data_IF_109134883113
#
_entry.id   IF_109134883113
#
_cell.length_a   1.000
_cell.length_b   1.000
_cell.length_c   1.000
_cell.angle_alpha   90.00
_cell.angle_beta   90.00
_cell.angle_gamma   90.00
#
_symmetry.space_group_name_H-M   'P 1'
#
loop_
_entity.id
_entity.type
_entity.pdbx_description
1 polymer ?
#
# COMPACT_ATOMS: atom_id res chain seq x y z
N UNK A 1 -10.22 -11.03 8.40
CA UNK A 1 -10.83 -10.37 8.92
C UNK A 1 -12.06 -9.64 8.90
N UNK A 2 -12.90 -8.95 9.33
CA UNK A 2 -13.44 -8.22 8.96
C UNK A 2 -13.87 -7.43 10.43
N UNK A 3 -12.72 -6.43 11.31
CA UNK A 3 -12.86 -6.25 12.24
C UNK A 3 -14.66 -5.08 12.65
N UNK A 4 -15.66 -5.64 13.33
CA UNK A 4 -16.33 -5.02 13.41
C UNK A 4 -17.20 -4.23 14.40
N UNK A 5 -15.84 -3.90 14.87
CA UNK A 5 -16.10 -3.01 16.24
C UNK A 5 -15.34 -1.50 15.45
N UNK A 6 -15.50 -0.66 16.86
CA UNK A 6 -15.18 0.28 17.04
C UNK A 6 -13.77 1.02 17.79
N UNK A 7 -12.80 2.00 17.08
CA UNK A 7 -11.54 2.35 17.92
C UNK A 7 -10.71 1.59 17.03
N UNK A 8 -9.41 1.87 17.94
CA UNK A 8 -7.99 1.38 17.58
C UNK A 8 -7.55 0.29 17.59
N UNK A 9 -8.10 -0.49 18.09
CA UNK A 9 -8.03 -2.20 18.03
C UNK A 9 -8.84 -2.85 17.24
N UNK A 10 -10.02 -1.98 16.14
CA UNK A 10 -10.77 -2.71 15.20
C UNK A 10 -9.95 -2.15 13.53
N UNK A 11 -8.55 -1.36 13.63
CA UNK A 11 -7.90 -0.73 12.51
C UNK A 11 -6.77 -1.65 12.28
N UNK A 12 -6.61 -1.43 11.22
CA UNK A 12 -5.27 -2.06 10.06
C UNK A 12 -3.96 -1.67 11.04
N UNK A 13 -3.97 -0.84 12.43
CA UNK A 13 -2.94 -0.32 13.10
C UNK A 13 -2.96 -2.08 13.67
N UNK A 14 -4.08 -2.69 14.36
CA UNK A 14 -3.87 -3.39 15.39
C UNK A 14 -3.66 -4.65 14.63
N UNK A 15 -4.27 -4.95 13.34
CA UNK A 15 -3.60 -6.35 12.83
C UNK A 15 -3.46 -6.39 11.41
N UNK A 16 -3.44 -5.08 11.24
CA UNK A 16 -2.31 -4.94 9.54
C UNK A 16 -3.30 -5.62 8.58
N UNK A 17 -2.71 -6.50 7.65
CA UNK A 17 -3.33 -7.12 6.56
C UNK A 17 -4.56 -8.24 7.19
N UNK A 18 -4.41 -8.64 8.58
CA UNK A 18 -5.73 -9.22 9.06
C UNK A 18 -4.65 -10.70 8.99
N UNK A 19 -5.63 -12.30 9.53
CA UNK A 19 -5.06 -13.13 9.61
C UNK A 19 -4.44 -13.96 8.75
N UNK A 20 -3.95 -14.78 9.31
CA UNK A 20 -2.91 -15.35 7.91
C UNK A 20 -3.64 -16.24 7.12
N UNK A 21 -3.65 -16.68 5.86
CA UNK A 21 -4.36 -17.85 5.49
C UNK A 21 -3.03 -18.14 4.64
N UNK A 22 -2.96 -19.51 5.11
CA UNK A 22 -1.55 -20.46 4.26
C UNK A 22 -1.64 -20.62 3.17
N UNK A 23 -2.76 -21.11 3.11
CA UNK A 23 -3.34 -21.97 1.65
C UNK A 23 -3.36 -20.80 0.45
N UNK A 24 -3.76 -19.89 0.80
CA UNK A 24 -3.79 -18.59 0.01
C UNK A 24 -2.32 -18.38 -0.56
N UNK A 25 -1.43 -18.10 0.65
CA UNK A 25 -0.27 -17.51 0.71
C UNK A 25 1.05 -18.48 -0.13
N UNK A 26 0.47 -19.57 -0.62
CA UNK A 26 1.28 -20.67 -1.36
C UNK A 26 0.49 -20.82 -2.74
N UNK A 27 -0.41 -19.68 -3.41
CA UNK A 27 -0.51 -19.01 -4.38
C UNK A 27 -1.27 -18.02 -4.55
N UNK A 28 -0.47 -16.79 -3.98
CA UNK A 28 -1.11 -15.14 -4.40
C UNK A 28 -1.31 -14.69 -5.35
N UNK A 29 -0.83 -15.14 -6.79
CA UNK A 29 -1.22 -14.58 -7.62
C UNK A 29 -0.19 -13.40 -8.60
N UNK A 30 -0.62 -12.25 -7.23
CA UNK A 30 0.28 -10.89 -7.69
C UNK A 30 1.33 -10.85 -6.13
N UNK A 31 2.07 -10.74 -6.54
CA UNK A 31 3.34 -10.27 -5.33
C UNK A 31 3.83 -8.62 -5.28
N UNK A 32 4.25 -8.17 -4.25
CA UNK A 32 4.84 -6.61 -4.07
C UNK A 32 6.02 -6.74 -4.13
N UNK A 33 6.92 -7.15 -5.37
CA UNK A 33 8.82 -7.22 -4.62
C UNK A 33 9.31 -6.22 -4.55
N UNK A 34 10.10 -6.42 -3.43
CA UNK A 34 11.20 -4.67 -3.23
C UNK A 34 12.44 -5.90 -2.94
N UNK A 35 13.34 -4.78 -3.30
CA UNK A 35 15.14 -5.31 -2.80
C UNK A 35 15.99 -4.29 -2.01
N UNK A 36 16.92 -4.69 -1.53
CA UNK A 36 17.82 -3.82 -0.87
C UNK A 36 17.95 -2.31 -1.71
N UNK A 37 17.92 -2.42 -2.70
CA UNK A 37 18.08 -0.85 -3.51
C UNK A 37 16.90 0.27 -3.03
N UNK A 38 15.47 -0.83 -3.24
CA UNK A 38 14.16 0.18 -3.00
C UNK A 38 14.76 0.51 -1.55
N UNK A 39 14.75 -0.09 -0.53
CA UNK A 39 14.86 0.25 1.09
C UNK A 39 15.85 1.75 1.27
N UNK A 40 17.18 1.48 0.38
CA UNK A 40 17.79 2.32 0.34
C UNK A 40 17.17 3.99 0.10
N UNK A 41 16.19 3.79 -1.31
CA UNK A 41 15.79 4.65 -1.83
C UNK A 41 14.98 5.48 -1.07
N UNK A 42 14.14 4.41 -0.22
CA UNK A 42 12.91 4.88 1.23
C UNK A 42 13.57 5.80 1.91
N UNK A 43 14.55 5.19 2.32
CA UNK A 43 15.58 6.11 3.47
C UNK A 43 16.01 7.16 3.50
N UNK A 44 16.16 7.39 1.85
CA UNK A 44 17.36 8.83 1.16
C UNK A 44 15.88 9.31 1.31
N UNK A 45 14.34 8.85 0.91
CA UNK A 45 13.46 9.64 0.87
C UNK A 45 12.96 10.67 2.58
N UNK A 46 13.42 9.40 3.26
CA UNK A 46 13.34 9.78 4.98
C UNK A 46 14.44 11.19 5.45
N UNK A 47 15.01 10.85 4.21
CA UNK A 47 16.16 12.15 5.04
C UNK A 47 17.34 11.72 6.01
N UNK A 48 17.47 10.35 5.67
CA UNK A 48 18.32 10.26 6.69
C UNK A 48 20.12 10.11 6.34
N UNK A 49 21.02 10.38 6.83
CA UNK A 49 22.39 10.82 6.56
C UNK A 49 23.17 9.43 5.89
N UNK A 50 24.30 9.97 5.49
CA UNK A 50 25.15 9.21 5.03
C UNK A 50 25.78 8.37 6.19
N UNK A 51 26.03 8.64 6.98
CA UNK A 51 26.79 8.23 7.96
C UNK A 51 25.46 6.71 8.96
N UNK A 52 24.34 7.51 8.39
CA UNK A 52 23.36 6.59 9.05
C UNK A 52 22.98 5.54 8.23
N UNK A 53 22.60 5.92 6.84
CA UNK A 53 22.53 4.87 5.97
C UNK A 53 23.95 3.60 6.00
N UNK A 54 25.24 4.25 5.91
CA UNK A 54 26.10 3.40 6.44
C UNK A 54 26.15 2.20 7.12
N UNK A 55 25.29 2.75 8.61
CA UNK A 55 25.53 1.77 10.03
C UNK A 55 24.38 0.69 9.28
N UNK A 56 23.33 1.50 8.78
CA UNK A 56 22.60 0.41 8.63
C UNK A 56 22.51 -0.71 7.18
N UNK A 57 22.93 0.03 6.28
CA UNK A 57 23.05 -0.81 5.26
C UNK A 57 24.58 -1.55 5.23
N UNK A 58 25.36 -1.13 5.70
CA UNK A 58 26.75 -1.96 5.83
C UNK A 58 27.91 -1.22 5.09
N UNK A 59 27.36 -0.63 4.47
CA UNK A 59 28.18 0.17 2.88
C UNK A 59 28.17 1.66 3.00
N UNK A 60 29.10 1.94 2.02
CA UNK A 60 28.82 3.61 1.22
C UNK A 60 27.93 3.56 0.60
N UNK A 61 26.37 4.68 1.08
CA UNK A 61 25.29 4.63 0.11
C UNK A 61 25.38 5.93 -0.02
N UNK A 62 25.31 6.90 -1.38
CA UNK A 62 24.85 7.65 -2.26
C UNK A 62 23.83 7.77 -2.33
N UNK A 63 22.68 8.69 -2.00
CA UNK A 63 21.35 8.97 -2.44
C UNK A 63 21.29 9.37 -3.96
N UNK A 64 21.24 9.00 -4.53
CA UNK A 64 20.93 9.18 -5.80
C UNK A 64 19.35 9.34 -6.10
N UNK A 65 18.56 10.17 -5.90
CA UNK A 65 17.13 10.72 -6.32
C UNK A 65 16.39 10.16 -4.78
N UNK A 66 15.45 10.85 -4.94
CA UNK A 66 14.46 10.69 -3.83
C UNK A 66 13.16 10.30 -4.07
N UNK A 67 12.87 8.89 -3.73
CA UNK A 67 11.67 8.60 -4.04
C UNK A 67 10.47 9.30 -2.39
N UNK A 68 9.34 9.41 -2.58
CA UNK A 68 8.35 9.87 -1.29
C UNK A 68 8.56 8.11 -0.63
N UNK A 69 8.37 8.17 0.50
CA UNK A 69 8.60 7.20 1.57
C UNK A 69 7.37 6.22 1.38
N UNK A 70 5.83 7.20 0.98
CA UNK A 70 5.10 5.96 0.75
C UNK A 70 4.75 5.75 -0.88
N UNK A 71 5.55 5.32 -1.34
CA UNK A 71 5.81 5.20 -2.74
C UNK A 71 6.74 3.70 -3.10
N UNK A 72 7.61 3.50 -1.73
CA UNK A 72 7.88 2.20 -1.55
C UNK A 72 7.06 0.92 -1.99
N UNK A 73 7.44 0.04 -2.31
CA UNK A 73 6.65 -0.50 -3.00
C UNK A 73 5.90 -2.04 -2.20
N UNK A 74 5.93 -1.29 -1.04
CA UNK A 74 5.24 -2.45 -0.28
C UNK A 74 3.31 -2.82 -0.15
N UNK A 75 3.16 -3.81 0.40
CA UNK A 75 1.72 -4.55 0.25
C UNK A 75 0.48 -3.80 0.61
N UNK A 76 1.05 -2.61 1.24
CA UNK A 76 -0.24 -1.94 1.94
C UNK A 76 0.53 -0.01 1.75
N UNK A 77 -0.83 0.82 2.00
CA UNK A 77 -0.53 2.13 1.85
C UNK A 77 -1.31 3.00 2.74
N UNK A 78 0.14 3.56 3.50
CA UNK A 78 -0.73 4.39 4.97
C UNK A 78 0.09 6.30 4.10
N UNK A 79 -0.86 6.76 4.69
CA UNK A 79 -0.60 8.46 4.53
C UNK A 79 -0.63 9.31 5.62
N UNK A 80 -0.29 9.80 6.67
CA UNK A 80 -0.07 10.76 7.86
C UNK A 80 -0.17 11.53 6.53
N UNK A 81 -1.59 12.58 7.43
CA UNK A 81 -2.20 13.86 6.74
C UNK A 81 -1.78 15.14 7.54
N UNK A 82 -1.69 16.13 7.01
CA UNK A 82 -1.00 17.17 8.19
C UNK A 82 -2.63 18.20 8.17
N UNK A 83 -3.06 18.11 9.22
CA UNK A 83 -4.13 18.85 9.97
C UNK A 83 -5.37 17.92 9.92
N UNK A 84 -6.68 18.45 10.40
CA UNK A 84 -7.37 17.72 10.18
C UNK A 84 -9.23 18.41 8.97
N UNK A 85 -8.97 19.14 9.49
CA UNK A 85 -9.69 20.16 8.33
C UNK A 85 -10.19 20.26 6.76
N UNK A 86 -9.10 20.09 6.61
CA UNK A 86 -9.07 20.33 4.95
C UNK A 86 -8.98 19.26 4.45
N UNK A 87 -9.85 19.53 2.86
CA UNK A 87 -9.55 17.95 1.43
C UNK A 87 -7.89 18.04 1.69
N UNK A 88 -7.92 16.78 1.31
CA UNK A 88 -6.59 15.99 0.92
C UNK A 88 -6.83 15.24 -0.35
N UNK A 89 -5.76 15.12 -1.04
CA UNK A 89 -5.21 14.12 -1.77
C UNK A 89 -3.84 13.84 -1.56
N UNK A 90 -3.94 12.33 -1.74
CA UNK A 90 -2.75 11.17 -1.46
C UNK A 90 -3.23 10.03 -2.37
N UNK A 91 -1.67 9.55 -3.05
CA UNK A 91 -0.53 9.21 -4.20
C UNK A 91 0.01 7.40 -3.92
N UNK A 92 -0.62 7.24 -4.22
CA UNK A 92 0.61 5.75 -4.09
C UNK A 92 1.04 5.23 -5.02
N UNK A 93 2.13 4.98 -5.52
CA UNK A 93 2.85 4.28 -7.01
C UNK A 93 2.91 2.44 -6.41
N UNK A 94 2.08 1.90 -6.92
CA UNK A 94 2.93 0.46 -6.64
C UNK A 94 3.20 -0.51 -8.28
N UNK A 95 3.83 -1.13 -8.38
CA UNK A 95 4.44 -2.39 -8.65
C UNK A 95 3.86 -3.70 -8.87
N UNK A 96 3.43 -4.23 -9.05
CA UNK A 96 2.78 -5.73 -9.42
C UNK A 96 3.40 -6.87 -9.90
N UNK A 97 4.20 -8.03 -9.61
CA UNK A 97 4.64 -8.98 -10.02
C UNK A 97 4.02 -10.49 -10.40
N UNK A 98 3.52 -10.97 -11.42
CA UNK A 98 2.57 -11.44 -11.50
C UNK A 98 3.16 -13.08 -11.06
N UNK A 99 2.71 -14.40 -10.05
CA UNK A 99 3.20 -15.42 -10.11
C UNK A 99 1.84 -16.43 -10.20
N UNK A 100 0.92 -15.78 -10.79
CA UNK A 100 -0.24 -16.73 -11.49
C UNK A 100 -0.03 -17.28 -12.59
N UNK A 101 -1.14 -17.86 -13.39
CA UNK A 101 -0.81 -17.99 -14.68
C UNK A 101 -0.69 -16.87 -15.51
N UNK A 102 -0.29 -17.43 -16.50
CA UNK A 102 -0.53 -16.20 -17.74
C UNK A 102 -0.94 -16.15 -18.23
N UNK A 103 -1.47 -14.81 -19.13
CA UNK A 103 -2.33 -14.49 -20.06
C UNK A 103 -3.60 -14.40 -18.73
N UNK A 104 -3.22 -13.93 -17.37
CA UNK A 104 -4.19 -13.56 -16.46
C UNK A 104 -4.49 -11.96 -16.60
N UNK A 105 -5.77 -11.78 -16.06
CA UNK A 105 -6.27 -10.17 -15.79
C UNK A 105 -7.07 -10.11 -14.72
N UNK A 106 -6.67 -9.07 -14.16
CA UNK A 106 -7.04 -8.75 -12.78
C UNK A 106 -7.43 -7.33 -12.71
N UNK A 107 -8.96 -6.97 -12.17
CA UNK A 107 -9.71 -6.25 -12.06
C UNK A 107 -9.40 -5.46 -10.52
N UNK A 108 -9.20 -4.38 -10.75
CA UNK A 108 -9.52 -3.67 -9.04
C UNK A 108 -10.74 -3.54 -8.52
N UNK A 109 -10.56 -3.75 -7.40
CA UNK A 109 -12.36 -3.85 -6.51
C UNK A 109 -11.38 -2.85 -5.57
N UNK A 110 -12.28 -1.69 -5.03
CA UNK A 110 -12.35 -0.89 -3.60
C UNK A 110 -13.56 -1.27 -3.38
N UNK A 111 -13.23 -1.37 -1.80
CA UNK A 111 -13.99 -2.19 -0.33
C UNK A 111 -13.76 -0.71 0.56
N UNK A 112 -14.92 0.28 0.88
CA UNK A 112 -14.42 1.13 1.93
C UNK A 112 -14.24 0.11 3.45
N UNK A 113 -13.93 0.59 4.14
CA UNK A 113 -14.55 0.06 5.79
C UNK A 113 -15.21 0.52 6.49
N UNK A 114 -15.77 0.32 7.36
CA UNK A 114 -16.92 1.21 8.21
C UNK A 114 -16.70 2.20 8.49
N UNK A 115 -17.74 3.01 8.35
CA UNK A 115 -17.66 4.70 8.43
C UNK A 115 -16.80 5.33 7.67
N UNK A 116 -15.94 4.63 6.64
CA UNK A 116 -15.10 5.59 5.77
C UNK A 116 -15.49 6.10 4.79
N UNK A 117 -15.45 7.64 4.68
CA UNK A 117 -15.58 8.70 3.66
C UNK A 117 -14.69 8.51 2.38
N UNK A 118 -13.93 7.76 2.47
CA UNK A 118 -12.69 8.13 1.60
C UNK A 118 -13.22 8.06 -0.39
N UNK A 119 -12.45 8.59 -0.95
CA UNK A 119 -12.58 8.27 -2.34
C UNK A 119 -11.36 7.36 -2.86
N UNK A 120 -10.91 6.77 -3.62
CA UNK A 120 -10.07 5.67 -4.46
C UNK A 120 -10.61 5.68 -5.28
N UNK A 121 -9.31 5.75 -6.58
CA UNK A 121 -9.31 5.24 -7.28
C UNK A 121 -8.23 4.72 -7.57
N UNK A 122 -8.34 4.20 -8.81
CA UNK A 122 -6.74 2.97 -9.41
C UNK A 122 -6.65 3.38 -10.57
N UNK A 123 -5.67 3.76 -11.21
CA UNK A 123 -5.17 3.60 -12.47
C UNK A 123 -4.05 3.10 -13.09
N UNK A 124 -4.00 2.16 -13.94
CA UNK A 124 -4.93 1.25 -14.34
C UNK A 124 -6.18 0.45 -14.01
N UNK A 125 -7.11 0.47 -13.87
CA UNK A 125 -8.41 -0.36 -13.19
C UNK A 125 -8.25 -1.74 -13.37
N UNK A 126 -7.24 -2.56 -14.61
CA UNK A 126 -7.33 -3.62 -15.26
C UNK A 126 -5.65 -3.93 -15.17
N UNK A 127 -5.23 -4.48 -15.05
CA UNK A 127 -3.73 -5.19 -14.98
C UNK A 127 -3.56 -6.34 -16.26
N UNK A 128 -3.50 -6.16 -17.32
CA UNK A 128 -3.53 -7.61 -18.04
C UNK A 128 -2.08 -8.11 -17.86
N UNK A 129 -1.67 -9.50 -17.65
CA UNK A 129 -0.21 -10.17 -17.78
C UNK A 129 -0.42 -11.10 -18.80
N UNK A 130 0.32 -11.02 -19.33
CA UNK A 130 0.77 -11.69 -20.83
C UNK A 130 1.81 -13.00 -20.04
N UNK A 131 2.78 -12.76 -19.48
CA UNK A 131 3.36 -13.85 -18.33
C UNK A 131 3.80 -13.82 -17.28
N UNK A 132 4.60 -14.88 -16.65
CA UNK A 132 4.90 -15.37 -15.40
C UNK A 132 6.10 -14.24 -15.35
N UNK A 133 5.99 -13.50 -14.21
CA UNK A 133 7.35 -12.75 -13.85
C UNK A 133 7.13 -11.58 -14.56
N UNK A 134 5.78 -10.71 -15.40
CA UNK A 134 5.64 -9.63 -15.97
C UNK A 134 5.54 -8.76 -14.58
N UNK A 135 5.66 -7.75 -14.86
CA UNK A 135 5.97 -6.38 -14.03
C UNK A 135 4.36 -5.57 -14.42
N UNK A 136 3.43 -5.08 -13.54
CA UNK A 136 2.76 -3.77 -14.04
C UNK A 136 2.89 -2.89 -12.76
N UNK A 137 2.49 -1.77 -13.33
CA UNK A 137 2.54 -0.38 -12.27
C UNK A 137 1.20 -0.14 -12.53
N UNK A 138 0.54 0.70 -10.96
CA UNK A 138 -0.31 0.98 -10.87
C UNK A 138 -0.27 2.27 -10.31
N UNK A 139 -1.50 3.20 -10.21
CA UNK A 139 -1.58 4.42 -9.26
C UNK A 139 -2.89 4.32 -8.66
N UNK A 140 -2.95 4.45 -7.34
CA UNK A 140 -3.71 4.64 -6.46
C UNK A 140 -3.87 6.11 -5.73
N UNK A 141 -4.80 6.71 -6.23
CA UNK A 141 -5.31 7.97 -5.61
C UNK A 141 -6.49 8.32 -4.45
N UNK A 142 -6.05 8.33 -3.53
CA UNK A 142 -6.83 8.51 -1.97
C UNK A 142 -7.26 10.30 -1.67
N UNK A 143 -8.67 10.71 -1.60
CA UNK A 143 -9.01 11.96 -1.12
C UNK A 143 -10.33 11.82 -0.20
N UNK A 144 -10.63 12.93 0.43
CA UNK A 144 -11.54 12.89 1.10
C UNK A 144 -11.29 14.38 2.19
N UNK A 145 -12.37 14.27 3.13
CA UNK A 145 -12.51 15.23 4.02
C UNK A 145 -13.16 15.49 5.03
N UNK A 146 -12.66 16.43 6.28
CA UNK A 146 -13.03 16.18 7.35
C UNK A 146 -12.93 14.99 8.31
N UNK A 147 -11.82 14.35 8.01
CA UNK A 147 -11.22 13.21 9.04
C UNK A 147 -11.57 12.96 10.47
N UNK A 148 -12.08 12.41 11.25
CA UNK A 148 -12.20 12.13 12.46
C UNK A 148 -10.73 12.14 12.52
N UNK A 149 -9.86 13.30 13.36
CA UNK A 149 -8.53 13.19 14.21
C UNK A 149 -8.45 11.97 15.39
N UNK A 150 -9.37 11.69 15.81
CA UNK A 150 -9.12 10.58 16.52
C UNK A 150 -8.92 9.12 15.78
N UNK A 151 -9.37 9.30 15.33
CA UNK A 151 -9.83 7.84 14.15
C UNK A 151 -8.55 7.65 12.85
N UNK A 152 -8.74 6.57 12.55
CA UNK A 152 -7.94 6.67 11.04
C UNK A 152 -9.09 6.27 10.02
N UNK A 153 -8.78 6.56 8.77
CA UNK A 153 -10.20 6.51 7.88
C UNK A 153 -9.10 4.94 7.10
N UNK A 154 -9.87 4.10 6.83
CA UNK A 154 -9.46 3.01 5.91
C UNK A 154 -10.17 2.75 4.70
N UNK A 155 -9.71 2.00 3.67
CA UNK A 155 -10.02 1.07 2.47
C UNK A 155 -9.38 -0.11 2.31
N UNK A 156 -9.81 -0.68 1.65
CA UNK A 156 -8.95 -1.89 0.78
C UNK A 156 -8.88 -2.07 -0.66
N UNK A 157 -7.74 -2.19 -1.58
CA UNK A 157 -7.58 -2.44 -3.00
C UNK A 157 -7.56 -4.00 -2.89
N UNK A 158 -8.31 -4.63 -4.25
CA UNK A 158 -8.45 -5.54 -3.75
C UNK A 158 -7.90 -5.90 -5.54
N UNK A 159 -7.00 -6.60 -6.25
CA UNK A 159 -6.81 -6.94 -7.33
C UNK A 159 -7.12 -8.50 -7.76
N UNK A 160 -8.26 -8.67 -8.23
CA UNK A 160 -9.00 -10.39 -8.62
C UNK A 160 -8.95 -10.55 -9.76
N UNK A 161 -8.34 -11.69 -10.40
CA UNK A 161 -8.82 -12.38 -11.63
C UNK A 161 -9.77 -13.59 -11.70
N UNK A 162 -10.55 -13.79 -10.14
CA UNK A 162 -12.08 -14.30 -10.24
C UNK A 162 -11.63 -15.78 -9.57
N UNK A 163 -10.20 -16.15 -9.62
CA UNK A 163 -9.21 -17.13 -8.71
C UNK A 163 -8.85 -16.78 -7.57
N UNK A 164 -7.95 -15.50 -7.21
CA UNK A 164 -6.75 -15.01 -6.79
C UNK A 164 -7.79 -13.89 -6.19
N UNK A 165 -7.24 -13.44 -5.03
CA UNK A 165 -7.56 -11.96 -4.22
C UNK A 165 -6.39 -11.08 -3.93
N UNK A 166 -5.95 -10.58 -4.26
CA UNK A 166 -4.49 -10.03 -3.78
C UNK A 166 -5.51 -8.57 -3.26
N UNK A 167 -5.44 -8.77 -1.51
CA UNK A 167 -5.75 -7.44 -0.73
C UNK A 167 -4.76 -6.55 -0.30
N UNK A 168 -4.88 -5.11 -0.22
CA UNK A 168 -4.00 -4.22 0.30
C UNK A 168 -4.74 -3.01 0.70
N UNK A 169 -4.41 -3.46 2.31
CA UNK A 169 -5.08 -2.05 3.10
C UNK A 169 -4.36 -1.01 2.77
N UNK A 170 -5.18 0.03 2.65
CA UNK A 170 -5.19 1.51 2.85
C UNK A 170 -5.76 2.75 3.90
N UNK A 171 -5.21 2.97 4.72
CA UNK A 171 -4.79 4.00 5.47
C UNK A 171 -4.44 5.43 5.46
N UNK A 172 -5.69 6.22 6.08
CA UNK A 172 -5.00 7.61 5.99
C UNK A 172 -5.37 7.92 7.44
N UNK A 173 -4.50 8.97 8.22
CA UNK A 173 -4.81 9.44 9.64
C UNK A 173 -4.22 10.61 9.61
N UNK A 174 -4.62 11.24 10.60
CA UNK A 174 -4.27 12.51 11.13
C UNK A 174 -3.18 12.95 12.33
N UNK A 175 -2.32 13.78 12.48
CA UNK A 175 -1.08 14.24 13.17
C UNK A 175 -1.86 13.62 14.74
N UNK A 176 -3.13 13.83 14.93
CA UNK A 176 -3.11 13.60 16.30
C UNK A 176 -4.11 12.47 16.56
N UNK A 177 -4.02 11.19 15.71
CA UNK A 177 -3.95 10.00 16.02
C UNK A 177 -2.20 8.76 16.51
#
# INVERSE_FOLDING_TARGET
MNATGTGAASTEFAYGAGHIDPVAALNPGLVYELDKTDHIAFLCGLNYTSKALKLISGEAVTCSGKTLPRNLNYPSMSAKLSGSNSSFTVTFKRTVTNLGTANSTYKSKIVLNHGSKLNVKVSPSVLSMKSVKEKQSFTVTVSGSNLDPELPSSANLIWSDGTHNVRSPIVVYSDSY
#
